data_IF_887131499289
#
_entry.id   IF_887131499289
#
_cell.length_a   1.000
_cell.length_b   1.000
_cell.length_c   1.000
_cell.angle_alpha   90.00
_cell.angle_beta   90.00
_cell.angle_gamma   90.00
#
_symmetry.space_group_name_H-M   'P 1'
#
loop_
_entity.id
_entity.type
_entity.pdbx_description
1 polymer ?
#
# COMPACT_ATOMS: atom_id res chain seq x y z
N UNK A 1 2.18 12.92 -28.15
CA UNK A 1 2.13 13.70 -27.15
C UNK A 1 0.58 13.69 -26.49
N UNK A 2 -0.06 13.72 -25.53
CA UNK A 2 -0.95 14.53 -25.08
C UNK A 2 -1.18 15.64 -25.13
N UNK A 3 -1.71 16.77 -25.63
CA UNK A 3 -2.60 17.73 -25.56
C UNK A 3 -2.27 18.64 -24.15
N UNK A 4 -1.39 19.34 -23.62
CA UNK A 4 -2.03 19.91 -22.56
C UNK A 4 -3.24 20.99 -22.91
N UNK A 5 -4.07 20.04 -21.44
CA UNK A 5 -5.50 20.93 -21.33
C UNK A 5 -5.49 22.03 -21.81
N UNK A 6 -6.46 23.13 -22.15
CA UNK A 6 -6.60 24.77 -21.98
C UNK A 6 -6.49 25.02 -20.70
N UNK A 7 -6.84 23.86 -19.46
CA UNK A 7 -6.53 24.36 -18.03
C UNK A 7 -5.61 24.34 -17.49
N UNK A 8 -4.68 23.54 -18.39
CA UNK A 8 -3.10 23.32 -17.93
C UNK A 8 -2.48 24.47 -18.05
N UNK A 9 -2.98 25.64 -19.19
CA UNK A 9 -2.39 26.93 -19.40
C UNK A 9 -3.15 28.14 -18.49
N UNK A 10 -3.54 27.75 -17.46
CA UNK A 10 -4.01 28.89 -16.82
C UNK A 10 -3.13 28.94 -15.74
N UNK A 11 -3.45 30.28 -14.93
CA UNK A 11 -2.47 30.58 -13.66
C UNK A 11 -2.88 29.55 -12.97
N UNK A 12 -1.89 29.59 -12.00
CA UNK A 12 -1.98 28.27 -10.63
C UNK A 12 -3.25 28.62 -10.08
N UNK A 13 -3.53 30.23 -9.58
CA UNK A 13 -4.01 30.73 -8.80
C UNK A 13 -5.94 30.30 -9.35
N UNK A 14 -5.77 30.49 -10.69
CA UNK A 14 -7.34 29.92 -11.12
C UNK A 14 -7.22 28.33 -11.22
N UNK A 15 -5.99 27.25 -11.47
CA UNK A 15 -6.52 26.04 -11.47
C UNK A 15 -6.52 25.87 -10.04
N UNK A 16 -6.05 26.38 -8.76
CA UNK A 16 -6.65 26.36 -7.61
C UNK A 16 -7.30 26.65 -6.93
N UNK A 17 -8.08 27.33 -7.81
CA UNK A 17 -9.71 28.07 -7.51
C UNK A 17 -10.65 26.99 -7.53
N UNK A 18 -10.53 26.32 -9.34
CA UNK A 18 -11.57 25.24 -9.79
C UNK A 18 -11.02 24.42 -8.78
N UNK A 19 -9.84 23.59 -8.78
CA UNK A 19 -9.50 22.88 -7.53
C UNK A 19 -10.70 22.87 -6.52
N UNK A 20 -10.30 24.10 -5.32
CA UNK A 20 -11.55 24.32 -4.25
C UNK A 20 -12.75 24.50 -4.72
N UNK A 21 -13.41 25.09 -5.71
CA UNK A 21 -14.12 25.11 -6.11
C UNK A 21 -15.37 23.81 -6.06
N UNK A 22 -14.54 22.27 -6.99
CA UNK A 22 -15.00 21.46 -6.82
C UNK A 22 -14.76 20.23 -5.52
N UNK A 23 -14.13 20.57 -4.81
CA UNK A 23 -14.38 20.20 -2.93
C UNK A 23 -14.86 20.65 -2.58
N UNK A 24 -15.55 21.83 -2.65
CA UNK A 24 -16.88 22.62 -1.86
C UNK A 24 -17.89 22.07 -2.92
N UNK A 25 -18.05 20.97 -3.66
CA UNK A 25 -19.65 20.45 -4.22
C UNK A 25 -20.06 20.64 -5.12
N UNK A 26 -19.18 21.91 -5.29
CA UNK A 26 -19.90 22.81 -6.83
C UNK A 26 -19.87 21.87 -8.05
N UNK A 27 -21.34 22.26 -9.10
CA UNK A 27 -21.43 21.44 -10.45
C UNK A 27 -20.27 22.49 -11.20
N UNK A 28 -20.32 21.32 -12.52
CA UNK A 28 -19.41 21.75 -13.81
C UNK A 28 -19.82 23.32 -14.21
N UNK A 29 -21.41 23.83 -14.46
CA UNK A 29 -22.01 25.03 -14.37
C UNK A 29 -21.71 25.95 -13.69
N UNK A 30 -21.59 25.37 -12.48
CA UNK A 30 -21.43 26.54 -11.00
C UNK A 30 -19.62 27.25 -11.24
N UNK A 31 -18.89 26.16 -11.66
CA UNK A 31 -17.53 26.57 -11.89
C UNK A 31 -17.30 27.14 -12.94
N UNK A 32 -17.77 27.13 -14.50
CA UNK A 32 -18.02 27.66 -15.10
C UNK A 32 -18.60 29.23 -15.06
N UNK A 33 -19.62 29.54 -14.67
CA UNK A 33 -19.99 30.76 -14.02
C UNK A 33 -19.49 31.84 -13.21
N UNK A 34 -18.88 30.83 -12.50
CA UNK A 34 -17.81 31.81 -11.24
C UNK A 34 -16.37 32.09 -12.05
N UNK A 35 -15.91 31.69 -12.96
CA UNK A 35 -14.86 31.61 -13.92
C UNK A 35 -14.93 32.91 -14.94
N UNK A 36 -16.41 32.94 -15.24
CA UNK A 36 -16.58 34.07 -16.54
C UNK A 36 -16.78 35.19 -15.76
N UNK A 37 -17.24 35.48 -14.20
CA UNK A 37 -16.79 36.37 -13.71
C UNK A 37 -15.77 36.62 -13.20
N UNK A 38 -14.29 36.46 -13.61
CA UNK A 38 -13.14 36.35 -13.55
C UNK A 38 -12.85 36.64 -15.13
N UNK A 39 -13.42 37.04 -15.85
CA UNK A 39 -12.76 36.49 -17.59
C UNK A 39 -12.18 35.62 -17.91
N UNK A 40 -12.26 34.42 -17.15
CA UNK A 40 -11.60 33.56 -17.93
C UNK A 40 -12.54 32.64 -18.49
N UNK A 41 -12.72 32.25 -19.93
CA UNK A 41 -13.31 31.03 -20.80
C UNK A 41 -12.42 30.13 -21.14
N UNK A 42 -13.39 29.38 -20.98
CA UNK A 42 -12.93 27.40 -20.56
C UNK A 42 -14.31 26.75 -21.36
N UNK A 43 -14.01 25.93 -21.99
CA UNK A 43 -15.46 24.92 -22.20
C UNK A 43 -15.46 24.08 -21.84
N UNK A 44 -16.79 23.77 -21.66
CA UNK A 44 -17.47 23.12 -20.00
C UNK A 44 -16.30 21.50 -20.09
N UNK A 45 -16.59 21.11 -21.33
CA UNK A 45 -15.81 19.63 -21.80
C UNK A 45 -14.40 19.77 -21.54
N UNK A 46 -13.51 20.82 -21.53
CA UNK A 46 -11.97 21.13 -20.97
C UNK A 46 -12.12 20.60 -19.64
N UNK A 47 -13.39 21.75 -18.66
CA UNK A 47 -13.22 21.21 -17.15
C UNK A 47 -14.13 20.13 -16.58
N UNK A 48 -15.09 19.27 -17.20
CA UNK A 48 -15.41 18.27 -16.89
C UNK A 48 -14.47 17.37 -17.21
N UNK A 49 -13.67 17.31 -17.94
CA UNK A 49 -12.43 16.34 -18.47
C UNK A 49 -11.19 16.32 -17.07
N UNK A 50 -11.07 17.65 -16.90
CA UNK A 50 -10.29 18.00 -15.81
C UNK A 50 -11.08 17.83 -14.11
N UNK A 51 -11.89 17.74 -13.64
CA UNK A 51 -12.62 18.00 -12.62
C UNK A 51 -12.78 16.41 -12.53
N UNK A 52 -12.84 15.46 -13.74
CA UNK A 52 -12.69 13.86 -13.64
C UNK A 52 -11.47 13.32 -13.25
N UNK A 53 -10.19 13.84 -13.66
CA UNK A 53 -8.95 13.84 -13.36
C UNK A 53 -8.80 13.99 -11.79
N UNK A 54 -9.00 15.11 -11.26
CA UNK A 54 -8.80 15.54 -10.00
C UNK A 54 -9.79 14.73 -9.35
N UNK A 55 -10.95 13.72 -9.32
CA UNK A 55 -11.77 13.35 -8.69
C UNK A 55 -11.02 11.79 -8.87
N UNK A 56 -10.62 11.11 -9.96
CA UNK A 56 -9.57 9.89 -9.90
C UNK A 56 -8.33 9.69 -8.77
N UNK A 57 -7.49 10.85 -9.14
CA UNK A 57 -6.63 11.52 -8.20
C UNK A 57 -6.87 11.29 -6.53
N UNK A 58 -8.13 11.99 -6.47
CA UNK A 58 -8.82 12.23 -5.16
C UNK A 58 -8.98 10.95 -4.53
N UNK A 59 -9.68 10.05 -5.40
CA UNK A 59 -10.17 8.50 -4.83
C UNK A 59 -8.61 7.65 -4.75
N UNK A 60 -7.82 7.57 -5.14
CA UNK A 60 -6.57 7.27 -5.46
C UNK A 60 -6.23 7.25 -3.89
N UNK A 61 -5.83 8.88 -3.71
CA UNK A 61 -5.21 9.44 -2.31
C UNK A 61 -6.27 9.03 -1.31
N UNK A 62 -7.70 8.55 -1.36
CA UNK A 62 -8.36 8.17 -0.17
C UNK A 62 -8.18 6.84 -0.40
N UNK A 63 -8.46 6.39 -1.30
CA UNK A 63 -7.50 4.68 -0.58
C UNK A 63 -6.47 4.27 -0.64
N UNK A 64 -5.21 4.97 -0.90
CA UNK A 64 -4.20 4.93 -0.24
C UNK A 64 -4.32 5.80 1.37
N UNK A 65 -5.04 6.08 1.68
CA UNK A 65 -5.29 6.38 3.31
C UNK A 65 -5.82 5.83 3.86
N UNK A 66 -6.70 4.73 3.46
CA UNK A 66 -7.44 3.54 4.05
C UNK A 66 -6.29 2.60 4.43
N UNK A 67 -5.70 2.14 3.18
CA UNK A 67 -4.41 0.88 2.86
C UNK A 67 -3.72 1.66 4.36
N UNK A 68 -2.88 2.83 4.50
CA UNK A 68 -2.03 3.01 5.37
C UNK A 68 -2.94 3.34 6.90
N UNK A 69 -4.08 3.50 7.00
CA UNK A 69 -4.43 3.81 8.27
C UNK A 69 -4.85 1.98 9.04
N UNK A 70 -5.25 1.19 7.61
CA UNK A 70 -5.13 -0.28 7.96
C UNK A 70 -4.07 -0.81 8.34
N UNK A 71 -2.87 -0.59 8.35
CA UNK A 71 -1.76 -0.50 8.09
C UNK A 71 -0.83 -0.76 9.59
N UNK A 72 -1.45 0.84 9.51
CA UNK A 72 -1.04 1.78 10.75
C UNK A 72 -1.73 1.04 11.96
N UNK A 73 -3.25 0.54 11.71
CA UNK A 73 -3.97 0.13 13.18
C UNK A 73 -3.54 -1.60 13.20
N UNK A 74 -2.77 -2.54 12.38
CA UNK A 74 -2.91 -3.67 12.44
C UNK A 74 -1.58 -4.23 12.79
N UNK A 75 -0.35 -3.08 12.65
CA UNK A 75 0.83 -3.26 13.01
C UNK A 75 1.26 -2.17 14.37
N UNK A 76 1.02 -2.74 15.81
CA UNK A 76 1.61 -2.15 16.44
C UNK A 76 3.55 -2.69 16.61
N UNK A 77 4.12 -2.24 17.71
CA UNK A 77 5.59 -2.56 17.86
C UNK A 77 6.36 -3.73 16.57
N UNK A 78 5.53 -4.36 16.12
CA UNK A 78 6.28 -5.69 15.09
C UNK A 78 6.34 -5.44 13.29
N UNK A 79 5.85 -3.65 13.60
CA UNK A 79 5.70 -3.52 12.30
C UNK A 79 6.09 -3.60 10.70
N UNK A 80 7.64 -3.69 10.56
CA UNK A 80 8.17 -3.82 9.00
C UNK A 80 7.85 -4.98 8.87
N UNK A 81 7.75 -6.86 9.61
CA UNK A 81 7.20 -7.26 8.55
C UNK A 81 5.74 -8.13 7.90
N UNK A 82 5.45 -7.32 9.13
CA UNK A 82 3.81 -6.98 8.53
C UNK A 82 3.22 -6.00 7.56
N UNK A 83 3.94 -5.22 7.58
CA UNK A 83 3.79 -4.17 6.56
C UNK A 83 3.74 -4.71 4.91
N UNK A 84 5.02 -5.33 4.90
CA UNK A 84 5.65 -6.31 3.97
C UNK A 84 4.63 -7.08 3.24
N UNK A 85 3.90 -7.84 4.37
CA UNK A 85 3.26 -9.09 4.03
C UNK A 85 1.77 -8.70 4.05
N UNK A 86 1.40 -7.20 4.22
CA UNK A 86 0.34 -6.97 3.73
C UNK A 86 0.27 -6.38 2.14
N UNK A 87 1.97 -5.49 1.90
CA UNK A 87 2.05 -5.46 0.41
C UNK A 87 1.83 -6.26 -0.70
N UNK A 88 2.32 -7.33 -0.26
CA UNK A 88 2.47 -8.63 -0.77
C UNK A 88 0.70 -8.89 -1.29
N UNK A 89 -0.07 -9.15 -0.06
CA UNK A 89 -1.30 -9.38 -0.05
C UNK A 89 -2.30 -8.52 -1.14
N UNK A 90 -1.81 -7.07 -0.76
CA UNK A 90 -2.83 -6.11 -1.84
C UNK A 90 -2.32 -5.97 -2.97
N UNK A 91 -1.31 -6.08 -3.54
CA UNK A 91 -0.62 -6.50 -4.82
C UNK A 91 -1.28 -7.68 -5.52
N UNK A 92 -1.15 -8.81 -4.66
CA UNK A 92 -2.18 -10.13 -5.24
C UNK A 92 -3.77 -9.86 -5.53
N UNK A 93 -4.13 -8.87 -4.99
CA UNK A 93 -5.35 -8.67 -4.77
C UNK A 93 -5.73 -7.83 -6.36
N UNK A 94 -4.82 -6.99 -6.38
CA UNK A 94 -4.67 -5.50 -7.46
C UNK A 94 -4.45 -7.12 -9.02
N UNK A 95 -4.08 -7.89 -8.90
CA UNK A 95 -3.73 -8.48 -9.56
C UNK A 95 -4.67 -9.53 -10.20
N UNK A 96 -5.50 -10.20 -9.25
CA UNK A 96 -6.38 -11.02 -9.32
C UNK A 96 -7.88 -9.99 -9.71
N UNK A 97 -7.95 -8.48 -9.07
CA UNK A 97 -8.72 -7.81 -10.03
C UNK A 97 -8.95 -7.29 -11.21
N UNK A 98 -7.43 -7.45 -11.61
CA UNK A 98 -7.41 -7.26 -13.26
C UNK A 98 -7.00 -8.26 -13.89
N UNK A 99 -7.78 -9.45 -13.77
CA UNK A 99 -7.87 -10.65 -14.49
C UNK A 99 -9.66 -10.59 -14.28
N UNK A 100 -10.20 -9.61 -13.76
CA UNK A 100 -12.35 -9.66 -13.78
C UNK A 100 -12.15 -8.59 -14.04
N UNK A 101 -13.62 -8.26 -15.60
CA UNK A 101 -13.90 -6.93 -15.65
C UNK A 101 -15.04 -6.49 -14.48
N UNK A 102 -15.79 -5.33 -14.60
CA UNK A 102 -16.45 -4.83 -13.70
C UNK A 102 -17.49 -5.84 -13.50
N UNK A 103 -18.42 -6.70 -14.46
CA UNK A 103 -18.91 -7.48 -14.77
C UNK A 103 -18.87 -8.82 -14.20
N UNK A 104 -17.72 -8.90 -13.43
CA UNK A 104 -17.69 -10.43 -13.11
C UNK A 104 -16.70 -11.36 -14.28
N UNK A 105 -16.44 -11.11 -15.17
CA UNK A 105 -15.62 -11.87 -16.29
C UNK A 105 -14.48 -11.66 -16.60
N UNK A 106 -13.79 -12.77 -16.95
CA UNK A 106 -12.64 -12.96 -16.85
C UNK A 106 -12.13 -12.12 -18.47
N UNK A 107 -10.90 -11.19 -17.90
CA UNK A 107 -10.68 -9.99 -18.93
C UNK A 107 -9.91 -10.76 -20.25
N UNK A 108 -9.98 -10.35 -21.68
CA UNK A 108 -9.78 -11.43 -22.50
C UNK A 108 -8.25 -10.89 -22.76
N UNK A 109 -7.23 -11.40 -22.35
CA UNK A 109 -5.61 -11.10 -22.37
C UNK A 109 -5.22 -11.68 -23.30
N UNK A 110 -4.21 -10.49 -24.17
CA UNK A 110 -3.00 -11.54 -24.65
C UNK A 110 -2.48 -12.02 -24.38
N UNK A 111 -1.18 -13.23 -25.55
CA UNK A 111 -0.36 -13.15 -24.62
C UNK A 111 0.96 -13.04 -23.65
N UNK A 112 1.09 -12.14 -24.24
CA UNK A 112 2.20 -11.20 -23.46
C UNK A 112 1.56 -10.76 -22.56
N UNK A 113 0.51 -9.93 -21.91
CA UNK A 113 -0.32 -9.31 -20.92
C UNK A 113 0.32 -10.51 -19.52
N UNK A 114 -0.63 -12.01 -20.34
CA UNK A 114 -0.63 -13.16 -19.84
C UNK A 114 0.41 -13.73 -18.88
N UNK A 115 1.52 -13.83 -19.58
CA UNK A 115 3.05 -13.81 -19.53
C UNK A 115 3.98 -12.90 -18.16
N UNK A 116 3.52 -11.31 -18.60
CA UNK A 116 3.77 -10.10 -17.41
C UNK A 116 3.13 -10.43 -15.97
N UNK A 117 1.73 -10.98 -16.20
CA UNK A 117 1.04 -11.30 -15.42
C UNK A 117 1.18 -12.63 -14.54
N UNK A 118 1.71 -13.35 -15.17
CA UNK A 118 2.28 -14.89 -14.61
C UNK A 118 3.73 -14.44 -13.83
N UNK A 119 4.39 -13.79 -14.42
CA UNK A 119 5.65 -13.53 -13.72
C UNK A 119 5.30 -12.80 -12.73
N UNK A 120 4.19 -12.02 -12.69
CA UNK A 120 4.36 -10.97 -11.11
C UNK A 120 3.95 -12.04 -10.21
N UNK A 121 2.92 -12.47 -10.67
CA UNK A 121 2.52 -13.58 -9.55
C UNK A 121 3.96 -14.63 -9.21
N UNK A 122 4.33 -15.24 -9.83
CA UNK A 122 5.65 -15.70 -9.14
C UNK A 122 6.59 -15.11 -8.51
N UNK A 123 6.70 -13.30 -9.00
CA UNK A 123 7.68 -12.95 -7.97
C UNK A 123 6.81 -12.72 -6.51
N UNK A 124 5.50 -12.48 -6.41
CA UNK A 124 5.06 -12.47 -5.34
C UNK A 124 4.99 -13.32 -4.54
N UNK A 125 4.90 -14.48 -4.63
CA UNK A 125 4.73 -16.13 -4.13
C UNK A 125 6.77 -15.75 -3.42
N UNK A 126 7.45 -16.00 -4.64
CA UNK A 126 8.93 -15.93 -4.13
C UNK A 126 8.95 -14.70 -2.62
N UNK A 127 8.50 -13.71 -3.04
CA UNK A 127 8.66 -12.49 -1.82
C UNK A 127 8.27 -12.81 -0.56
N UNK A 128 7.04 -13.64 -0.80
CA UNK A 128 5.99 -14.43 0.61
C UNK A 128 6.98 -15.54 1.36
N UNK A 129 7.97 -15.98 0.29
CA UNK A 129 8.45 -17.31 0.85
C UNK A 129 9.54 -16.50 1.66
N UNK A 130 10.40 -15.88 1.19
CA UNK A 130 11.44 -15.31 1.51
C UNK A 130 10.98 -14.59 2.92
N UNK A 131 10.06 -13.76 3.15
CA UNK A 131 9.02 -13.05 3.89
C UNK A 131 9.55 -14.43 5.49
N UNK A 132 8.59 -15.02 4.68
CA UNK A 132 8.66 -16.46 6.05
C UNK A 132 9.73 -16.87 6.34
N UNK A 133 10.71 -17.33 5.35
CA UNK A 133 12.30 -17.22 6.10
C UNK A 133 12.96 -16.54 6.63
N UNK A 134 12.79 -15.10 6.44
CA UNK A 134 12.96 -14.14 7.21
C UNK A 134 12.28 -14.07 8.53
N UNK A 135 11.27 -14.30 8.85
CA UNK A 135 10.67 -14.22 10.30
C UNK A 135 11.46 -15.73 11.18
N UNK A 136 11.55 -16.72 10.62
CA UNK A 136 11.91 -17.68 11.37
C UNK A 136 13.52 -17.82 11.51
N UNK A 137 14.03 -17.20 10.34
CA UNK A 137 15.22 -16.56 10.73
C UNK A 137 15.27 -16.16 11.77
N UNK A 138 14.52 -14.58 11.94
CA UNK A 138 14.67 -13.70 13.21
C UNK A 138 14.02 -14.33 14.51
N UNK A 139 13.10 -15.17 14.56
CA UNK A 139 12.76 -15.78 15.69
C UNK A 139 13.59 -16.96 16.17
N UNK A 140 14.80 -17.50 15.54
CA UNK A 140 15.81 -18.32 15.77
C UNK A 140 16.72 -17.40 16.22
N UNK A 141 17.46 -16.53 15.77
CA UNK A 141 18.37 -16.09 16.38
C UNK A 141 17.93 -14.78 17.55
N UNK A 142 16.90 -14.31 17.50
CA UNK A 142 16.32 -14.35 18.74
C UNK A 142 15.98 -15.21 19.83
N UNK A 143 15.56 -16.51 19.58
CA UNK A 143 15.73 -17.30 20.99
C UNK A 143 17.37 -17.67 20.95
N UNK A 144 18.05 -18.09 20.35
CA UNK A 144 19.56 -18.02 20.39
C UNK A 144 20.38 -17.22 21.28
N UNK A 145 19.59 -15.67 21.15
CA UNK A 145 20.69 -14.60 21.95
C UNK A 145 19.91 -14.51 23.13
N UNK A 146 18.26 -14.63 23.24
CA UNK A 146 17.63 -14.71 24.65
C UNK A 146 18.24 -16.31 25.65
N UNK A 147 18.43 -17.39 24.69
CA UNK A 147 19.21 -18.64 25.65
C UNK A 147 20.77 -18.23 25.91
N UNK A 148 21.20 -17.49 25.78
CA UNK A 148 22.67 -16.60 25.95
C UNK A 148 22.59 -15.79 27.37
N UNK A 149 21.17 -15.13 27.09
CA UNK A 149 21.17 -13.87 28.11
C UNK A 149 20.82 -15.04 29.14
N UNK A 150 20.12 -15.73 29.01
CA UNK A 150 19.39 -16.74 30.23
C UNK A 150 20.71 -17.49 30.84
N UNK A 151 21.97 -18.13 30.13
CA UNK A 151 22.62 -18.70 30.60
C UNK A 151 23.44 -17.58 31.45
N UNK A 152 23.55 -16.24 31.21
CA UNK A 152 24.48 -15.37 31.55
C UNK A 152 23.93 -15.38 33.22
N UNK A 153 22.65 -14.87 33.13
CA UNK A 153 21.94 -14.38 33.84
C UNK A 153 21.95 -15.76 35.48
N UNK A 154 21.25 -16.62 34.83
CA UNK A 154 21.41 -18.22 35.76
C UNK A 154 22.56 -18.56 36.19
N UNK A 155 23.76 -18.53 35.59
CA UNK A 155 24.82 -18.85 36.45
C UNK A 155 25.48 -17.94 37.29
N UNK A 156 24.98 -16.50 37.19
CA UNK A 156 24.82 -15.38 38.16
C UNK A 156 24.15 -15.54 39.59
N UNK A 157 23.19 -16.29 39.37
CA UNK A 157 22.01 -16.75 39.96
C UNK A 157 22.38 -18.05 40.95
N UNK A 158 23.76 -18.66 40.88
CA UNK A 158 23.75 -20.33 40.77
C UNK A 158 22.92 -21.16 40.43
N UNK A 159 21.74 -21.17 39.35
CA UNK A 159 21.42 -22.02 38.84
C UNK A 159 21.91 -23.20 37.92
N UNK A 160 21.64 -24.51 38.13
CA UNK A 160 21.98 -26.16 37.70
C UNK A 160 22.24 -25.31 36.59
N UNK A 161 23.14 -25.96 35.81
CA UNK A 161 23.23 -26.14 34.28
C UNK A 161 21.88 -27.02 33.95
N UNK A 162 21.37 -28.09 34.30
CA UNK A 162 20.37 -29.08 34.18
C UNK A 162 18.71 -28.10 33.81
N UNK A 163 18.80 -27.77 35.00
CA UNK A 163 17.68 -26.56 35.13
C UNK A 163 17.65 -25.52 33.84
N UNK A 164 18.96 -24.92 33.59
CA UNK A 164 19.00 -23.75 32.99
C UNK A 164 18.85 -24.35 31.21
N UNK A 165 18.94 -25.83 31.23
CA UNK A 165 19.01 -26.64 29.88
C UNK A 165 17.58 -26.67 29.39
N UNK A 166 16.66 -27.02 30.88
CA UNK A 166 15.59 -27.51 30.94
C UNK A 166 14.22 -26.13 30.13
N UNK A 167 15.03 -24.89 31.13
CA UNK A 167 14.10 -23.95 31.16
C UNK A 167 14.28 -23.18 29.28
N UNK A 168 15.59 -23.56 28.90
CA UNK A 168 16.00 -22.80 27.22
C UNK A 168 14.67 -24.06 26.97
N UNK A 169 14.66 -25.03 26.81
CA UNK A 169 14.36 -26.17 25.88
C UNK A 169 12.49 -25.70 26.21
N UNK A 170 11.93 -25.26 27.17
CA UNK A 170 10.62 -25.06 28.20
C UNK A 170 10.37 -23.65 26.95
N UNK A 171 11.34 -22.93 27.18
CA UNK A 171 10.55 -21.14 26.98
C UNK A 171 11.13 -21.27 25.68
N UNK A 172 12.30 -21.47 24.79
CA UNK A 172 12.73 -21.06 23.19
C UNK A 172 12.61 -22.64 22.17
N UNK A 173 12.09 -23.57 23.11
CA UNK A 173 12.47 -24.83 21.88
C UNK A 173 13.81 -25.22 21.39
N UNK A 174 14.65 -24.66 21.91
CA UNK A 174 16.12 -24.84 21.51
C UNK A 174 16.72 -25.98 22.22
N UNK A 175 17.24 -26.95 21.26
CA UNK A 175 18.24 -28.49 21.76
C UNK A 175 19.17 -28.25 22.38
#
# INVERSE_FOLDING_TARGET
MARNSSIDRLPSEIREKIGQLRRDGKTIDEILNKLKELDVDISRSALGRHCKQLEEVSKSIRQSRIVAEALAKNFGDEGENKVSQVNIELMHSLILKMMVNNDGETITMDSKDAFFMASSLQKLVQASKQNVENVIQLRREFAEKAAQIVDKAGKKKGISAENLDFIKREIFGIV
#
